data_IF_347969833838
#
_entry.id   IF_347969833838
#
_cell.length_a   1.000
_cell.length_b   1.000
_cell.length_c   1.000
_cell.angle_alpha   90.00
_cell.angle_beta   90.00
_cell.angle_gamma   90.00
#
_symmetry.space_group_name_H-M   'P 1'
#
loop_
_entity.id
_entity.type
_entity.pdbx_description
1 polymer ?
#
# COMPACT_ATOMS: atom_id res chain seq x y z
N UNK A 1 33.31 -59.33 31.70
CA UNK A 1 33.13 -58.76 30.28
C UNK A 1 31.92 -57.26 29.95
N UNK A 2 31.49 -56.88 31.00
CA UNK A 2 30.18 -55.69 30.97
C UNK A 2 30.56 -54.56 31.24
N UNK A 3 31.70 -54.09 30.99
CA UNK A 3 31.77 -52.95 31.94
C UNK A 3 32.36 -51.65 30.71
N UNK A 4 32.66 -52.51 29.37
CA UNK A 4 33.23 -51.66 28.35
C UNK A 4 32.01 -51.02 27.48
N UNK A 5 30.95 -52.02 27.19
CA UNK A 5 30.15 -51.55 26.10
C UNK A 5 28.74 -50.37 26.74
N UNK A 6 28.99 -49.88 27.53
CA UNK A 6 28.07 -48.79 28.26
C UNK A 6 28.09 -47.11 27.55
N UNK A 7 29.89 -46.82 26.91
CA UNK A 7 30.17 -45.60 26.52
C UNK A 7 29.68 -45.66 24.97
N UNK A 8 29.51 -46.54 24.34
CA UNK A 8 29.32 -46.51 22.80
C UNK A 8 27.82 -46.34 22.40
N UNK A 9 26.79 -46.20 23.16
CA UNK A 9 25.83 -45.90 22.79
C UNK A 9 24.88 -44.98 23.12
N UNK A 10 26.46 -43.74 24.05
CA UNK A 10 25.71 -42.47 24.18
C UNK A 10 26.06 -41.30 23.26
N UNK A 11 27.16 -41.42 22.25
CA UNK A 11 27.69 -40.56 21.20
C UNK A 11 26.46 -40.61 20.78
N UNK A 12 25.70 -41.45 19.72
CA UNK A 12 24.76 -41.50 18.72
C UNK A 12 23.51 -40.90 18.90
N UNK A 13 23.45 -40.78 19.85
CA UNK A 13 22.64 -39.48 19.96
C UNK A 13 22.02 -37.99 20.26
N UNK A 14 23.47 -37.62 19.25
CA UNK A 14 23.84 -35.97 19.16
C UNK A 14 23.34 -35.42 17.95
N UNK A 15 23.14 -36.41 16.78
CA UNK A 15 22.91 -35.77 15.55
C UNK A 15 21.84 -36.00 15.64
N UNK A 16 20.69 -34.50 15.65
CA UNK A 16 19.20 -34.37 15.15
C UNK A 16 19.45 -33.14 15.46
N UNK A 17 20.50 -32.07 14.65
CA UNK A 17 20.38 -30.44 14.04
C UNK A 17 19.21 -31.04 12.86
N UNK A 18 17.65 -31.08 12.80
CA UNK A 18 17.18 -30.53 11.86
C UNK A 18 17.19 -29.72 11.75
N UNK A 19 17.45 -29.02 10.04
CA UNK A 19 17.69 -27.61 9.49
C UNK A 19 16.24 -27.62 8.81
N UNK A 20 15.45 -27.26 9.68
CA UNK A 20 14.33 -26.89 8.87
C UNK A 20 14.81 -25.16 8.15
N UNK A 21 14.70 -26.00 6.77
CA UNK A 21 14.20 -24.65 5.78
C UNK A 21 12.98 -23.99 6.40
N UNK A 22 13.16 -22.55 6.95
CA UNK A 22 12.37 -21.86 7.20
C UNK A 22 11.67 -21.10 5.36
N UNK A 23 10.64 -21.67 5.13
CA UNK A 23 10.11 -21.54 3.71
C UNK A 23 10.39 -19.74 3.99
N UNK A 24 11.01 -19.05 2.76
CA UNK A 24 11.44 -18.06 2.60
C UNK A 24 10.48 -16.76 2.03
N UNK A 25 9.97 -16.13 3.51
CA UNK A 25 8.86 -15.97 3.51
C UNK A 25 8.38 -14.17 2.72
N UNK A 26 7.53 -14.12 2.23
CA UNK A 26 7.48 -12.75 1.12
C UNK A 26 7.82 -11.89 1.86
N UNK A 27 8.03 -10.41 2.01
CA UNK A 27 8.73 -9.61 2.77
C UNK A 27 7.07 -8.80 2.51
N UNK A 28 6.44 -9.31 3.83
CA UNK A 28 5.01 -8.24 4.29
C UNK A 28 5.32 -7.24 4.77
N UNK A 29 6.58 -6.95 5.13
CA UNK A 29 6.78 -5.57 5.18
C UNK A 29 6.30 -4.27 4.71
N UNK A 30 5.01 -3.65 5.43
CA UNK A 30 4.58 -2.40 4.45
C UNK A 30 5.32 -0.91 5.95
N UNK A 31 5.27 0.39 5.36
CA UNK A 31 5.40 1.50 6.07
C UNK A 31 4.21 2.28 5.57
N UNK A 32 3.93 3.26 6.72
CA UNK A 32 2.78 4.54 5.97
C UNK A 32 2.65 5.45 7.03
N UNK A 33 2.51 6.76 6.38
CA UNK A 33 2.62 7.83 6.84
C UNK A 33 1.39 8.58 6.45
N UNK A 34 1.04 9.22 7.72
CA UNK A 34 -0.51 10.05 7.33
C UNK A 34 0.06 11.95 7.83
N UNK A 35 -0.34 12.69 7.23
CA UNK A 35 -0.16 14.28 7.27
C UNK A 35 -1.43 14.82 7.41
N UNK A 36 -1.46 15.65 7.16
CA UNK A 36 -2.60 16.87 7.23
C UNK A 36 -3.89 16.42 8.45
N UNK A 37 -5.22 17.28 8.24
CA UNK A 37 -6.41 17.28 8.85
C UNK A 37 -7.62 17.20 8.11
N UNK A 38 -8.72 16.55 8.87
CA UNK A 38 -9.65 15.60 7.97
C UNK A 38 -10.77 16.47 8.49
N UNK A 39 -10.90 17.97 9.76
CA UNK A 39 -11.50 18.36 10.43
C UNK A 39 -12.83 19.54 9.22
N UNK A 40 -11.99 19.17 8.13
CA UNK A 40 -13.04 19.48 7.22
C UNK A 40 -14.34 18.81 6.57
N UNK A 41 -14.57 17.25 7.13
CA UNK A 41 -15.00 16.81 6.91
C UNK A 41 -16.63 17.05 7.47
N UNK A 42 -16.67 17.47 8.65
CA UNK A 42 -17.55 17.68 9.83
C UNK A 42 -19.02 18.08 9.43
N UNK A 43 -19.74 18.57 8.15
CA UNK A 43 -20.62 18.92 8.15
C UNK A 43 -21.75 18.22 6.64
N UNK A 44 -22.52 17.45 6.70
CA UNK A 44 -23.86 16.89 6.12
C UNK A 44 -23.28 16.47 4.57
N UNK A 45 -23.68 15.43 4.17
CA UNK A 45 -23.85 14.77 2.82
C UNK A 45 -22.18 14.68 2.02
N UNK A 46 -21.68 14.03 1.88
CA UNK A 46 -20.17 14.57 1.64
C UNK A 46 -19.95 13.71 -0.24
N UNK A 47 -20.70 14.75 -1.24
CA UNK A 47 -20.26 13.88 -2.19
C UNK A 47 -18.37 14.28 -2.40
N UNK A 48 -18.28 13.29 -3.15
CA UNK A 48 -16.66 13.16 -3.60
C UNK A 48 -16.72 13.20 -5.08
N UNK A 49 -15.38 13.59 -5.55
CA UNK A 49 -15.06 13.45 -7.01
C UNK A 49 -13.90 13.40 -6.90
N UNK A 50 -13.27 12.73 -8.49
CA UNK A 50 -12.12 12.21 -8.82
C UNK A 50 -10.95 14.19 -8.39
N UNK A 51 -9.89 13.95 -8.17
CA UNK A 51 -8.96 14.90 -8.54
C UNK A 51 -8.78 14.94 -9.78
N UNK A 52 -8.60 16.00 -11.00
CA UNK A 52 -8.84 16.02 -12.00
C UNK A 52 -6.95 15.59 -12.70
N UNK A 53 -6.35 16.62 -11.98
CA UNK A 53 -4.82 15.70 -12.51
C UNK A 53 -4.19 15.29 -11.50
N UNK A 54 -4.92 14.09 -10.56
CA UNK A 54 -3.96 13.24 -9.51
C UNK A 54 -5.00 12.25 -9.74
N UNK A 55 -4.40 10.82 -10.77
CA UNK A 55 -4.52 9.64 -11.22
C UNK A 55 -3.22 9.71 -11.76
N UNK A 56 -1.88 9.37 -10.66
CA UNK A 56 -1.20 8.93 -12.02
C UNK A 56 -0.53 7.90 -11.16
N UNK A 57 0.35 7.00 -12.12
CA UNK A 57 1.14 5.95 -12.32
C UNK A 57 2.19 5.65 -12.83
N UNK A 58 3.62 5.73 -12.45
CA UNK A 58 4.48 5.98 -12.50
C UNK A 58 5.58 4.08 -12.45
N UNK A 59 5.02 3.65 -13.88
CA UNK A 59 5.34 2.05 -13.61
C UNK A 59 6.15 2.19 -15.20
N UNK A 60 7.35 1.31 -15.01
CA UNK A 60 8.65 0.86 -16.12
C UNK A 60 7.82 1.23 -17.45
N UNK A 61 6.54 -0.04 -17.71
CA UNK A 61 5.30 0.51 -19.20
C UNK A 61 4.55 0.55 -19.77
N UNK A 62 3.78 1.72 -18.75
CA UNK A 62 2.65 2.45 -18.85
C UNK A 62 1.38 1.71 -19.98
N UNK A 63 1.53 0.29 -20.13
CA UNK A 63 0.32 -0.74 -20.65
C UNK A 63 -0.26 -1.62 -19.76
N UNK A 64 -0.64 -0.84 -18.52
CA UNK A 64 -1.25 -1.43 -17.10
C UNK A 64 -1.61 -0.22 -16.67
N UNK A 65 -1.20 1.13 -16.98
CA UNK A 65 -1.76 2.22 -16.49
C UNK A 65 -3.29 2.14 -16.15
N UNK A 66 -4.16 2.15 -16.71
CA UNK A 66 -5.52 2.49 -16.94
C UNK A 66 -5.80 1.16 -16.17
N UNK A 67 -5.59 0.39 -16.05
CA UNK A 67 -5.89 -1.27 -15.42
C UNK A 67 -5.69 -0.55 -14.16
N UNK A 68 -4.34 -0.17 -13.54
CA UNK A 68 -3.85 0.47 -12.43
C UNK A 68 -4.75 1.27 -11.44
N UNK A 69 -5.20 1.86 -12.58
CA UNK A 69 -6.16 3.32 -12.11
C UNK A 69 -7.15 2.95 -11.81
N UNK A 70 -7.97 1.60 -12.84
CA UNK A 70 -9.59 1.62 -12.96
C UNK A 70 -9.87 0.65 -11.16
N UNK A 71 -8.16 -0.23 -10.93
CA UNK A 71 -8.37 -1.21 -10.16
C UNK A 71 -8.49 -0.05 -8.50
N UNK A 72 -7.60 1.19 -8.87
CA UNK A 72 -7.46 1.47 -7.47
C UNK A 72 -9.06 2.48 -7.02
N UNK A 73 -9.45 3.22 -7.96
CA UNK A 73 -10.65 3.78 -8.36
C UNK A 73 -11.67 2.83 -7.70
N UNK A 74 -12.03 1.72 -8.26
CA UNK A 74 -12.72 0.70 -8.07
C UNK A 74 -12.95 0.66 -6.26
N UNK A 75 -11.58 0.35 -5.48
CA UNK A 75 -11.31 0.19 -4.18
C UNK A 75 -11.71 1.12 -3.54
N UNK A 76 -11.33 2.27 -3.93
CA UNK A 76 -11.27 3.56 -3.34
C UNK A 76 -12.71 3.90 -3.34
N UNK A 77 -13.74 4.09 -4.12
CA UNK A 77 -14.94 4.12 -4.25
C UNK A 77 -15.64 3.41 -3.26
N UNK A 78 -15.81 1.98 -3.61
CA UNK A 78 -15.83 0.98 -2.64
C UNK A 78 -15.92 1.53 -1.25
N UNK A 79 -14.86 2.02 -0.61
CA UNK A 79 -14.42 2.02 0.32
C UNK A 79 -15.31 3.23 1.04
N UNK A 80 -15.16 4.57 0.28
CA UNK A 80 -15.92 5.67 0.54
C UNK A 80 -17.00 5.60 0.48
N UNK A 81 -18.18 4.53 -0.19
CA UNK A 81 -19.40 4.46 -0.02
C UNK A 81 -19.99 3.16 0.83
N UNK A 82 -19.36 2.39 1.24
CA UNK A 82 -19.26 2.15 2.44
C UNK A 82 -19.08 2.69 4.16
N UNK A 83 -17.79 4.02 3.64
CA UNK A 83 -18.40 5.23 4.62
C UNK A 83 -19.99 6.13 4.57
N UNK A 84 -20.22 5.79 3.41
CA UNK A 84 -21.34 6.78 2.90
C UNK A 84 -21.26 8.15 2.32
N UNK A 85 -20.13 8.16 1.88
CA UNK A 85 -20.03 9.13 0.34
C UNK A 85 -20.45 8.69 -0.47
N UNK A 86 -20.67 9.43 -1.08
CA UNK A 86 -21.18 9.20 -2.42
C UNK A 86 -20.20 10.07 -3.70
N UNK A 87 -20.21 9.21 -4.73
CA UNK A 87 -19.58 9.65 -6.35
C UNK A 87 -20.29 10.56 -6.75
N UNK A 88 -19.76 11.75 -7.39
CA UNK A 88 -20.30 12.59 -8.25
C UNK A 88 -19.59 13.32 -9.20
N UNK A 89 -19.74 13.55 -10.20
CA UNK A 89 -19.15 14.49 -10.96
C UNK A 89 -18.20 16.02 -10.71
N UNK A 90 -17.18 15.78 -11.46
CA UNK A 90 -16.24 16.75 -11.29
C UNK A 90 -16.87 18.17 -10.84
N UNK A 91 -18.03 18.14 -12.18
CA UNK A 91 -19.15 19.35 -12.48
C UNK A 91 -20.37 19.80 -11.81
N UNK A 92 -20.50 18.23 -10.51
CA UNK A 92 -21.97 18.63 -9.39
C UNK A 92 -21.52 19.37 -8.27
N UNK A 93 -20.21 20.52 -8.83
CA UNK A 93 -20.00 20.66 -7.22
C UNK A 93 -19.76 19.99 -6.71
N UNK A 94 -18.16 18.93 -6.11
CA UNK A 94 -18.34 17.52 -4.76
C UNK A 94 -17.48 18.39 -3.70
N UNK A 95 -17.66 17.77 -2.53
CA UNK A 95 -17.52 18.43 -1.23
C UNK A 95 -16.10 17.92 -0.97
N UNK A 96 -15.65 17.31 -1.38
CA UNK A 96 -13.92 16.82 -1.33
C UNK A 96 -13.99 16.36 -2.66
N UNK A 97 -12.34 16.26 -2.98
CA UNK A 97 -11.74 15.64 -4.11
C UNK A 97 -10.81 14.84 -3.74
N UNK A 98 -10.78 13.53 -4.54
CA UNK A 98 -10.01 12.43 -4.00
C UNK A 98 -9.23 12.05 -5.12
N UNK A 99 -7.90 11.97 -4.83
CA UNK A 99 -6.69 11.59 -5.66
C UNK A 99 -6.14 10.90 -5.58
N UNK A 100 -5.08 9.63 -6.34
CA UNK A 100 -4.18 8.82 -5.65
C UNK A 100 -2.62 9.11 -6.26
N UNK A 101 -1.19 8.67 -6.43
CA UNK A 101 -0.64 8.36 -6.78
C UNK A 101 0.08 7.12 -6.89
N UNK A 102 0.70 6.36 -7.98
CA UNK A 102 1.44 4.62 -7.59
C UNK A 102 3.10 5.07 -8.59
N UNK A 103 4.13 4.71 -7.85
CA UNK A 103 5.08 4.89 -8.11
C UNK A 103 5.90 3.27 -7.39
N UNK A 104 6.61 2.74 -8.73
CA UNK A 104 7.61 1.94 -8.21
C UNK A 104 9.16 2.25 -8.10
N UNK A 105 9.94 2.18 -7.31
CA UNK A 105 10.96 2.31 -7.11
C UNK A 105 12.12 2.74 -8.50
N UNK A 106 11.86 1.77 -8.90
CA UNK A 106 12.58 1.79 -10.56
C UNK A 106 11.92 3.19 -11.03
N UNK A 107 11.09 3.52 -10.89
CA UNK A 107 10.58 4.60 -11.84
C UNK A 107 10.65 6.40 -11.01
N UNK A 108 10.50 5.90 -9.46
CA UNK A 108 10.44 7.16 -8.46
C UNK A 108 11.35 6.66 -7.15
N UNK A 109 12.63 7.38 -7.11
CA UNK A 109 13.02 6.92 -5.72
C UNK A 109 12.45 8.01 -4.64
N UNK A 110 12.24 7.20 -3.44
CA UNK A 110 12.17 7.92 -1.97
C UNK A 110 12.30 9.23 -2.27
N UNK A 111 13.19 9.71 -2.83
CA UNK A 111 13.36 11.38 -2.64
C UNK A 111 12.51 12.15 -3.44
N UNK A 112 12.49 11.58 -4.44
CA UNK A 112 11.61 12.09 -5.45
C UNK A 112 10.49 12.11 -5.39
N UNK A 113 9.97 11.05 -4.71
CA UNK A 113 8.73 10.93 -3.79
C UNK A 113 8.33 12.20 -2.47
N UNK A 114 9.58 12.14 -2.17
CA UNK A 114 9.36 13.48 -1.17
C UNK A 114 9.28 14.53 -1.27
N UNK A 115 10.09 15.17 -2.34
CA UNK A 115 10.05 16.38 -3.37
C UNK A 115 8.36 16.27 -4.03
N UNK A 116 8.31 15.23 -4.63
CA UNK A 116 6.36 15.81 -5.26
C UNK A 116 5.50 15.53 -4.19
N UNK A 117 5.18 14.83 -2.97
CA UNK A 117 4.52 14.41 -2.30
C UNK A 117 4.85 14.95 -0.60
N UNK A 118 5.51 15.62 -0.78
CA UNK A 118 5.92 16.18 0.42
C UNK A 118 6.06 14.96 2.49
N UNK A 119 6.04 13.98 1.75
CA UNK A 119 6.11 12.69 2.95
C UNK A 119 6.52 11.42 2.30
N UNK A 120 7.29 10.96 2.73
CA UNK A 120 7.74 9.55 2.71
C UNK A 120 7.95 8.51 3.82
N UNK A 121 7.45 7.47 3.87
CA UNK A 121 7.68 6.53 4.97
C UNK A 121 9.13 6.25 5.54
N UNK A 122 9.38 5.94 4.40
CA UNK A 122 10.68 5.04 3.88
C UNK A 122 10.18 3.38 3.99
N UNK A 123 11.35 2.65 3.84
CA UNK A 123 10.97 1.38 3.66
C UNK A 123 12.07 0.56 3.53
N UNK A 124 12.87 -0.61 4.42
CA UNK A 124 14.00 -0.72 4.25
C UNK A 124 14.09 -2.26 3.38
N UNK A 125 14.83 -1.98 2.40
CA UNK A 125 15.25 -2.98 1.68
C UNK A 125 16.09 -4.14 2.16
N UNK A 126 16.41 -3.91 3.17
CA UNK A 126 17.35 -4.76 4.10
C UNK A 126 16.84 -6.28 4.23
N UNK A 127 17.69 -7.28 3.80
CA UNK A 127 17.01 -8.81 3.31
C UNK A 127 15.81 -9.20 2.45
N UNK A 128 16.00 -8.54 1.23
CA UNK A 128 14.89 -8.32 0.62
C UNK A 128 15.59 -8.81 -0.63
N UNK A 129 15.06 -9.82 -1.75
CA UNK A 129 15.34 -10.13 -2.44
C UNK A 129 15.06 -9.37 -3.87
N UNK A 130 16.05 -8.44 -4.45
CA UNK A 130 15.38 -7.14 -5.27
C UNK A 130 15.19 -7.67 -6.53
N UNK A 131 15.50 -9.01 -7.19
CA UNK A 131 14.89 -9.65 -8.29
C UNK A 131 14.06 -9.84 -8.66
N UNK A 132 12.92 -10.10 -7.10
CA UNK A 132 11.84 -10.71 -7.09
C UNK A 132 11.01 -10.00 -6.41
N UNK A 133 11.13 -8.59 -5.79
CA UNK A 133 10.63 -7.98 -4.96
C UNK A 133 10.78 -6.64 -5.24
N UNK A 134 10.10 -5.76 -5.65
CA UNK A 134 10.53 -4.65 -6.04
C UNK A 134 9.60 -3.56 -4.93
N UNK A 135 9.87 -2.49 -4.81
CA UNK A 135 9.29 -1.70 -3.69
C UNK A 135 8.73 -0.72 -4.26
N UNK A 136 7.27 -0.66 -4.15
CA UNK A 136 6.38 -0.12 -4.47
C UNK A 136 5.86 1.05 -3.20
N UNK A 137 5.36 2.68 -3.99
CA UNK A 137 4.85 3.53 -2.96
C UNK A 137 3.18 3.53 -3.70
N UNK A 138 2.32 3.96 -2.72
CA UNK A 138 0.94 4.24 -3.34
C UNK A 138 0.52 5.79 -2.24
N UNK A 139 0.47 6.45 -2.94
CA UNK A 139 -0.51 8.34 -2.82
C UNK A 139 -2.04 7.97 -2.46
N UNK A 140 -2.44 8.52 -1.30
CA UNK A 140 -3.78 8.67 -1.47
C UNK A 140 -3.82 10.45 -0.43
N UNK A 141 -4.57 11.22 -1.70
CA UNK A 141 -4.53 12.64 -1.02
C UNK A 141 -6.30 12.94 -1.05
N UNK A 142 -6.84 13.71 -0.22
CA UNK A 142 -7.69 14.32 -0.13
C UNK A 142 -7.81 16.13 -0.03
N UNK A 143 -8.48 16.55 -1.27
CA UNK A 143 -8.40 18.02 -0.91
C UNK A 143 -9.63 18.42 -0.71
N UNK A 144 -9.69 19.66 -0.09
CA UNK A 144 -11.21 20.39 -0.02
C UNK A 144 -11.18 20.61 -1.50
N UNK A 145 -12.37 21.32 -2.26
CA UNK A 145 -12.47 21.45 -3.81
C UNK A 145 -11.47 22.49 -3.98
N UNK A 146 -11.56 23.88 -2.85
CA UNK A 146 -11.00 25.22 -2.99
C UNK A 146 -9.63 25.38 -2.54
N UNK A 147 -8.93 24.66 -2.40
CA UNK A 147 -7.46 24.18 -1.96
C UNK A 147 -6.33 23.75 -3.15
N UNK A 148 -5.63 23.80 -3.48
CA UNK A 148 -4.54 23.22 -4.31
C UNK A 148 -3.93 22.31 -3.66
N UNK A 149 -3.43 22.71 -2.38
CA UNK A 149 -2.69 21.70 -1.73
C UNK A 149 -3.60 20.33 -0.92
N UNK A 150 -3.36 19.50 -0.85
CA UNK A 150 -4.10 18.41 -0.28
C UNK A 150 -4.32 18.73 1.30
N UNK A 151 -5.34 18.86 1.99
CA UNK A 151 -5.72 19.24 3.22
C UNK A 151 -5.30 17.74 3.69
N UNK A 152 -5.50 16.91 3.47
CA UNK A 152 -4.97 15.08 4.18
C UNK A 152 -4.38 14.29 3.19
N UNK A 153 -3.41 13.91 3.27
CA UNK A 153 -2.91 12.80 2.33
C UNK A 153 -2.11 11.68 3.25
N UNK A 154 -2.09 10.66 2.76
CA UNK A 154 -1.51 9.55 3.30
C UNK A 154 -0.66 8.68 2.32
N UNK A 155 0.76 7.88 2.61
CA UNK A 155 1.53 7.49 1.55
C UNK A 155 2.26 6.13 2.70
N UNK A 156 2.01 5.13 1.72
CA UNK A 156 2.31 3.87 2.54
C UNK A 156 3.22 3.32 1.19
N UNK A 157 4.41 2.43 1.77
CA UNK A 157 4.94 1.65 1.13
C UNK A 157 5.10 0.07 1.43
N UNK A 158 5.22 -0.36 0.35
CA UNK A 158 5.46 -2.24 0.47
C UNK A 158 6.06 -2.37 -0.90
N UNK A 159 6.20 -4.04 -0.40
CA UNK A 159 6.89 -5.31 -1.38
C UNK A 159 6.01 -5.38 -2.76
N UNK A 160 6.02 -5.62 -3.72
CA UNK A 160 5.09 -6.05 -4.75
C UNK A 160 5.75 -7.12 -5.85
N UNK A 161 5.29 -8.30 -6.11
CA UNK A 161 6.32 -9.09 -6.80
C UNK A 161 5.09 -9.62 -8.46
N UNK A 162 6.05 -9.12 -9.30
CA UNK A 162 6.19 -9.23 -11.04
C UNK A 162 5.05 -10.79 -10.89
N UNK A 163 4.85 -11.76 -10.71
CA UNK A 163 4.50 -13.36 -10.39
C UNK A 163 3.12 -13.05 -10.04
N UNK A 164 2.76 -12.10 -9.62
CA UNK A 164 1.33 -12.22 -8.97
C UNK A 164 -0.10 -12.52 -9.76
N UNK A 165 -1.20 -13.56 -9.22
CA UNK A 165 -2.19 -13.56 -10.15
C UNK A 165 -2.98 -12.03 -9.51
N UNK A 166 -3.97 -12.00 -10.75
CA UNK A 166 -5.00 -11.01 -10.94
C UNK A 166 -5.69 -10.74 -9.57
N UNK A 167 -5.90 -11.81 -8.94
CA UNK A 167 -6.99 -11.83 -8.17
C UNK A 167 -6.31 -11.60 -6.24
N UNK A 168 -5.07 -11.83 -6.56
CA UNK A 168 -4.08 -11.92 -5.11
C UNK A 168 -3.56 -9.91 -5.63
N UNK A 169 -3.65 -9.83 -6.42
CA UNK A 169 -3.71 -8.15 -7.06
C UNK A 169 -4.80 -7.26 -6.06
N UNK A 170 -6.07 -7.96 -6.75
CA UNK A 170 -7.23 -7.47 -6.91
C UNK A 170 -7.20 -7.37 -4.83
N UNK A 171 -6.68 -8.42 -4.17
CA UNK A 171 -7.16 -8.53 -2.86
C UNK A 171 -6.58 -7.99 -1.95
N UNK A 172 -4.89 -7.01 -2.59
CA UNK A 172 -3.84 -6.65 -1.77
C UNK A 172 -4.64 -4.68 -2.13
N UNK A 173 -5.06 -4.58 -2.90
CA UNK A 173 -4.86 -3.17 -3.44
C UNK A 173 -6.32 -3.28 -2.40
N UNK A 174 -7.54 -4.05 -2.30
CA UNK A 174 -8.49 -3.74 -1.69
C UNK A 174 -8.06 -3.65 -0.21
N UNK A 175 -6.95 -4.53 0.48
CA UNK A 175 -6.61 -4.13 1.68
C UNK A 175 -6.10 -2.76 2.17
N UNK A 176 -5.11 -2.83 0.96
CA UNK A 176 -4.21 -1.54 1.01
C UNK A 176 -5.37 -0.38 1.40
N UNK A 177 -6.51 -0.25 -0.43
CA UNK A 177 -7.24 1.09 0.41
C UNK A 177 -8.16 1.33 1.67
N UNK A 178 -8.16 -0.03 2.54
CA UNK A 178 -9.37 -0.06 3.24
C UNK A 178 -8.52 0.82 4.49
N UNK A 179 -7.22 0.47 4.82
CA UNK A 179 -6.36 0.50 5.26
C UNK A 179 -5.85 2.19 5.80
N UNK A 180 -5.54 2.69 4.35
CA UNK A 180 -4.86 4.10 4.23
C UNK A 180 -6.11 5.08 4.42
N UNK A 181 -7.05 4.71 4.01
CA UNK A 181 -8.71 5.47 4.17
C UNK A 181 -9.35 5.24 5.32
N UNK A 182 -8.62 4.20 5.97
CA UNK A 182 -9.44 3.87 7.54
C UNK A 182 -9.85 5.30 8.57
N UNK A 183 -8.80 6.00 8.35
CA UNK A 183 -8.96 7.68 8.89
C UNK A 183 -10.02 8.17 9.06
N UNK A 184 -10.44 8.06 7.38
CA UNK A 184 -11.67 9.18 6.77
C UNK A 184 -12.57 8.49 7.64
N UNK A 185 -13.61 9.35 8.57
CA UNK A 185 -14.50 9.31 9.23
C UNK A 185 -16.13 8.30 8.56
N UNK A 186 -16.51 7.81 8.78
CA UNK A 186 -17.45 7.10 8.60
C UNK A 186 -18.94 7.70 9.34
N UNK A 187 -19.73 8.41 7.94
CA UNK A 187 -21.04 9.27 8.56
C UNK A 187 -22.35 8.69 7.93
N UNK A 188 -22.10 7.13 7.67
CA UNK A 188 -23.21 6.59 8.20
C UNK A 188 -23.76 6.60 9.02
#
# INVERSE_FOLDING_TARGET
MFKKLSCLLLTFMLTACVTVDVPKSKPTRATMVTSGDLGFLSQSTPRFAWHPALARVATEKGADDDKVVDLMRTAMTKVMEAKGYRLVSIDDSPDLLLGFGIALESEMSDAQILDKAGLVPGLSTVGVDADKHEKGSVLVALFHPRMAEPAWRVLAQGFTDSEQSRDERQQRVDELVSLMLGAVPSIL
#
